data_IF_683144729782
#
_entry.id   IF_683144729782
#
_cell.length_a   1.000
_cell.length_b   1.000
_cell.length_c   1.000
_cell.angle_alpha   90.00
_cell.angle_beta   90.00
_cell.angle_gamma   90.00
#
_symmetry.space_group_name_H-M   'P 1'
#
loop_
_entity.id
_entity.type
_entity.pdbx_description
1 polymer ?
#
# COMPACT_ATOMS: atom_id res chain seq x y z
N UNK A 1 13.52 20.97 10.56
CA UNK A 1 13.92 18.82 10.60
C UNK A 1 14.74 19.21 11.02
N UNK A 2 14.73 17.59 11.78
CA UNK A 2 16.28 16.99 11.67
C UNK A 2 16.23 16.18 10.65
N UNK A 3 18.01 15.57 10.58
CA UNK A 3 17.72 14.89 9.30
C UNK A 3 17.33 13.35 9.80
N UNK A 4 17.50 12.79 11.24
CA UNK A 4 17.09 11.57 11.22
C UNK A 4 15.57 11.53 11.40
N UNK A 5 14.73 11.84 11.98
CA UNK A 5 13.35 12.47 11.23
C UNK A 5 12.94 11.81 9.81
N UNK A 6 13.49 12.90 9.11
CA UNK A 6 13.28 12.68 7.87
C UNK A 6 13.89 11.23 7.37
N UNK A 7 15.01 10.67 7.87
CA UNK A 7 15.61 9.59 7.10
C UNK A 7 14.34 8.11 7.97
N UNK A 8 13.83 8.26 9.08
CA UNK A 8 12.87 7.69 9.69
C UNK A 8 11.60 7.71 8.96
N UNK A 9 10.84 8.63 8.52
CA UNK A 9 10.14 8.78 7.88
C UNK A 9 9.97 8.24 6.34
N UNK A 10 10.90 8.79 5.48
CA UNK A 10 11.41 8.04 4.24
C UNK A 10 11.58 5.95 4.09
N UNK A 11 12.34 5.74 5.51
CA UNK A 11 11.97 4.64 5.96
C UNK A 11 10.76 3.71 5.68
N UNK A 12 9.75 4.55 6.63
CA UNK A 12 8.37 3.86 6.67
C UNK A 12 7.83 4.04 5.53
N UNK A 13 7.72 5.45 4.77
CA UNK A 13 7.08 5.40 3.02
C UNK A 13 8.14 4.16 2.26
N UNK A 14 9.37 3.97 2.70
CA UNK A 14 9.52 2.57 1.62
C UNK A 14 8.97 1.25 1.59
N UNK A 15 9.35 1.56 3.31
CA UNK A 15 8.31 -0.04 3.71
C UNK A 15 6.47 -0.05 3.15
N UNK A 16 6.08 1.11 3.17
CA UNK A 16 4.53 0.83 1.87
C UNK A 16 4.68 0.51 0.68
N UNK A 17 5.94 1.46 0.33
CA UNK A 17 6.04 1.29 -1.57
C UNK A 17 6.40 0.05 -1.59
N UNK A 18 7.28 -0.64 -1.16
CA UNK A 18 7.76 -1.81 -0.82
C UNK A 18 7.00 -3.45 -0.85
N UNK A 19 6.05 -2.88 -0.02
CA UNK A 19 4.60 -3.97 0.58
C UNK A 19 3.91 -4.12 -0.62
N UNK A 20 3.49 -2.71 -1.36
CA UNK A 20 2.93 -2.51 -2.25
C UNK A 20 3.04 -2.94 -3.70
N UNK A 21 4.24 -3.15 -3.45
CA UNK A 21 4.80 -3.66 -4.89
C UNK A 21 5.29 -5.06 -4.92
N UNK A 22 4.96 -5.44 -3.67
CA UNK A 22 5.06 -7.46 -3.42
C UNK A 22 3.81 -8.02 -3.89
N UNK A 23 2.57 -7.12 -2.93
CA UNK A 23 1.41 -7.65 -3.25
C UNK A 23 0.11 -6.86 -4.40
N UNK A 24 1.06 -6.48 -5.26
CA UNK A 24 0.14 -6.05 -6.26
C UNK A 24 -0.26 -7.45 -7.48
N UNK A 25 1.03 -8.09 -7.67
CA UNK A 25 1.72 -9.00 -8.45
C UNK A 25 0.82 -10.29 -7.97
N UNK A 26 1.17 -10.30 -7.06
CA UNK A 26 0.50 -11.55 -6.15
C UNK A 26 -1.20 -11.47 -5.93
N UNK A 27 -1.60 -10.53 -6.01
CA UNK A 27 -2.93 -10.12 -5.85
C UNK A 27 -4.07 -10.09 -7.15
N UNK A 28 -2.69 -9.60 -8.39
CA UNK A 28 -4.09 -9.95 -9.46
C UNK A 28 -3.66 -11.02 -9.95
N UNK A 29 -2.60 -12.19 -9.75
CA UNK A 29 -2.06 -13.17 -10.16
C UNK A 29 -3.21 -14.70 -9.27
N UNK A 30 -3.74 -14.01 -8.10
CA UNK A 30 -4.63 -14.72 -7.56
C UNK A 30 -3.64 -16.07 -6.84
N UNK A 31 -1.92 -15.70 -6.71
CA UNK A 31 -1.28 -16.57 -5.88
C UNK A 31 -1.41 -16.44 -4.48
N UNK A 32 -1.74 -15.00 -3.93
CA UNK A 32 -1.99 -15.00 -2.31
C UNK A 32 -3.29 -15.77 -2.02
N UNK A 33 -2.84 -16.95 -1.74
CA UNK A 33 -3.95 -17.82 -0.95
C UNK A 33 -4.89 -17.32 -0.03
N UNK A 34 -6.35 -18.02 0.27
CA UNK A 34 -6.64 -16.95 1.69
C UNK A 34 -5.82 -17.46 3.39
N UNK A 35 -5.44 -16.37 3.89
CA UNK A 35 -4.65 -17.00 5.02
C UNK A 35 -4.95 -15.45 5.87
N UNK A 36 -4.67 -16.03 6.99
CA UNK A 36 -4.82 -14.85 8.58
C UNK A 36 -3.67 -13.62 8.85
N UNK A 37 -2.53 -13.84 7.71
CA UNK A 37 -1.47 -13.08 8.37
C UNK A 37 -0.90 -12.38 7.20
N UNK A 38 -1.47 -12.28 5.94
CA UNK A 38 -0.73 -11.44 4.89
C UNK A 38 -2.56 -11.14 3.99
N UNK A 39 -2.40 -9.89 3.35
CA UNK A 39 -3.62 -9.35 2.71
C UNK A 39 -4.53 -8.46 3.60
N UNK A 40 -5.85 -8.54 2.79
CA UNK A 40 -6.55 -7.57 3.20
C UNK A 40 -7.74 -8.40 4.16
N UNK A 41 -7.39 -8.31 5.30
CA UNK A 41 -7.90 -9.37 6.27
C UNK A 41 -9.66 -8.21 6.97
N UNK A 42 -10.49 -8.91 6.52
CA UNK A 42 -11.93 -8.19 6.93
C UNK A 42 -12.80 -10.09 6.94
N UNK A 43 -13.68 -9.61 7.52
CA UNK A 43 -14.61 -10.49 8.06
C UNK A 43 -15.10 -11.02 6.92
N UNK A 44 -15.47 -9.98 5.62
CA UNK A 44 -15.94 -10.44 4.30
C UNK A 44 -14.93 -11.77 3.13
N UNK A 45 -13.45 -10.35 3.48
CA UNK A 45 -12.90 -11.36 2.52
C UNK A 45 -11.88 -12.72 3.24
N UNK A 46 -12.29 -13.05 4.05
CA UNK A 46 -12.55 -14.56 4.95
C UNK A 46 -13.47 -15.43 4.90
N UNK A 47 -14.56 -15.13 4.51
CA UNK A 47 -15.75 -15.83 4.59
C UNK A 47 -15.63 -17.24 3.47
N UNK A 48 -15.15 -16.68 1.83
CA UNK A 48 -14.38 -17.80 1.42
C UNK A 48 -13.31 -17.62 0.48
N UNK A 49 -12.81 -18.44 -0.17
CA UNK A 49 -11.77 -18.07 -0.95
C UNK A 49 -11.89 -17.50 -2.33
N UNK A 50 -13.30 -17.31 -2.88
CA UNK A 50 -13.69 -16.63 -3.79
C UNK A 50 -14.20 -14.69 -3.31
N UNK A 51 -14.24 -15.07 -2.14
CA UNK A 51 -14.56 -13.61 -1.92
C UNK A 51 -12.89 -13.03 -1.81
N UNK A 52 -12.34 -13.77 -1.10
CA UNK A 52 -10.42 -13.60 -1.10
C UNK A 52 -9.99 -13.20 -2.47
N UNK A 53 -10.50 -13.77 -3.36
CA UNK A 53 -9.43 -13.81 -4.51
C UNK A 53 -10.22 -12.15 -5.24
N UNK A 54 -11.27 -12.38 -5.77
CA UNK A 54 -12.45 -10.90 -6.05
C UNK A 54 -11.58 -10.25 -5.70
N UNK A 55 -11.87 -9.76 -3.79
CA UNK A 55 -11.33 -8.86 -3.38
C UNK A 55 -9.92 -8.46 -3.75
N UNK A 56 -9.05 -9.32 -3.77
CA UNK A 56 -7.83 -8.96 -3.57
C UNK A 56 -6.84 -8.87 -5.56
N UNK A 57 -8.10 -9.55 -6.37
CA UNK A 57 -7.74 -8.79 -7.83
C UNK A 57 -8.32 -7.60 -8.02
N UNK A 58 -9.31 -7.09 -7.37
CA UNK A 58 -9.65 -5.66 -7.29
C UNK A 58 -9.33 -4.90 -6.42
N UNK A 59 -8.55 -5.24 -5.88
CA UNK A 59 -7.33 -4.46 -5.22
C UNK A 59 -6.46 -4.04 -5.65
N UNK A 60 -5.79 -5.05 -6.84
CA UNK A 60 -4.63 -5.33 -7.41
C UNK A 60 -3.86 -4.13 -8.12
N UNK A 61 -4.79 -3.24 -8.71
CA UNK A 61 -4.42 -2.28 -9.72
C UNK A 61 -4.17 -0.70 -8.72
N UNK A 62 -4.69 -1.05 -7.51
CA UNK A 62 -4.89 0.30 -6.40
C UNK A 62 -3.35 -0.17 -5.76
N UNK A 63 -3.44 -1.34 -6.03
CA UNK A 63 -1.61 -1.56 -4.82
C UNK A 63 -0.59 -0.96 -5.26
N UNK A 64 -0.70 -1.52 -6.98
CA UNK A 64 0.37 -0.81 -7.29
C UNK A 64 0.29 0.56 -7.96
N UNK A 65 -1.02 1.73 -8.17
CA UNK A 65 -0.57 2.64 -8.02
C UNK A 65 -0.05 3.19 -6.50
N UNK A 66 -0.27 2.73 -5.46
CA UNK A 66 -0.05 3.07 -4.52
C UNK A 66 2.36 2.75 -4.55
N UNK A 67 2.54 1.56 -4.77
CA UNK A 67 3.59 1.41 -4.98
C UNK A 67 4.33 2.50 -5.52
N UNK A 68 3.58 2.86 -7.17
CA UNK A 68 3.96 3.56 -7.90
C UNK A 68 4.14 5.12 -6.92
N UNK A 69 3.63 5.23 -6.92
CA UNK A 69 3.39 7.06 -5.81
C UNK A 69 4.29 6.65 -4.69
N UNK A 70 4.68 5.96 -3.92
CA UNK A 70 5.61 5.86 -2.76
C UNK A 70 6.89 5.86 -3.86
N UNK A 71 7.56 5.16 -4.11
CA UNK A 71 8.75 5.03 -5.10
C UNK A 71 8.87 6.77 -5.79
N UNK A 72 8.04 7.47 -6.39
CA UNK A 72 8.32 8.59 -6.73
C UNK A 72 8.42 9.38 -5.60
N UNK A 73 7.76 9.65 -4.86
CA UNK A 73 7.84 10.65 -3.81
C UNK A 73 9.04 10.46 -3.08
N UNK A 74 9.08 8.86 -3.05
CA UNK A 74 10.85 8.65 -2.29
C UNK A 74 11.95 9.22 -2.92
N UNK A 75 11.97 9.30 -4.09
CA UNK A 75 12.88 9.27 -4.74
C UNK A 75 12.89 11.16 -4.57
N UNK A 76 12.01 11.70 -4.93
CA UNK A 76 11.70 12.98 -4.43
C UNK A 76 12.83 13.14 -3.38
N UNK A 77 12.08 12.87 -2.27
CA UNK A 77 12.54 13.16 -0.94
C UNK A 77 13.97 12.67 -0.99
N UNK A 78 14.57 12.33 -1.77
CA UNK A 78 15.87 11.02 -1.51
C UNK A 78 16.23 12.26 -2.40
N UNK A 79 16.13 13.02 -3.51
CA UNK A 79 16.97 13.86 -3.95
C UNK A 79 16.85 15.60 -3.46
N UNK A 80 16.17 15.44 -2.41
CA UNK A 80 16.39 17.01 -1.70
C UNK A 80 16.69 16.98 -0.46
N UNK A 81 16.62 15.54 -0.16
CA UNK A 81 18.08 15.33 1.12
C UNK A 81 19.38 15.24 0.70
N UNK A 82 19.78 14.80 -0.71
CA UNK A 82 20.95 15.10 -1.33
C UNK A 82 21.03 16.48 -1.61
N UNK A 83 20.29 17.16 -2.08
CA UNK A 83 20.57 18.31 -1.75
C UNK A 83 20.54 18.98 -0.78
N UNK A 84 20.68 18.66 0.38
CA UNK A 84 20.24 19.56 1.80
C UNK A 84 19.47 20.28 2.49
N UNK A 85 18.37 19.73 1.14
CA UNK A 85 16.94 20.97 1.71
C UNK A 85 16.12 19.75 2.45
N UNK A 86 16.94 19.81 3.66
CA UNK A 86 15.76 18.74 4.27
C UNK A 86 14.24 19.20 4.96
N UNK A 87 13.99 20.35 5.07
CA UNK A 87 12.25 20.51 5.16
C UNK A 87 11.44 20.36 4.09
N UNK A 88 11.97 20.29 2.58
CA UNK A 88 11.16 20.21 1.90
C UNK A 88 11.23 18.58 1.52
N UNK A 89 12.67 17.47 1.66
CA UNK A 89 12.37 16.35 1.93
C UNK A 89 11.48 15.69 2.69
N UNK A 90 11.44 16.14 4.11
CA UNK A 90 10.73 16.14 4.84
C UNK A 90 8.99 16.40 4.46
N UNK A 91 8.61 17.31 4.01
CA UNK A 91 6.92 17.65 3.12
C UNK A 91 6.89 16.68 2.28
N UNK A 92 8.07 16.21 1.43
CA UNK A 92 7.67 15.53 0.22
C UNK A 92 7.65 13.81 0.95
N UNK A 93 8.22 13.44 1.68
CA UNK A 93 8.26 12.23 2.66
C UNK A 93 7.14 11.51 2.97
N UNK A 94 6.40 12.82 3.70
CA UNK A 94 5.29 13.36 4.74
C UNK A 94 3.74 12.86 4.01
N UNK A 95 3.90 13.95 2.83
CA UNK A 95 2.69 13.81 1.39
C UNK A 95 2.82 12.06 0.94
N UNK A 96 4.34 11.51 0.83
CA UNK A 96 3.94 10.60 0.38
C UNK A 96 3.57 8.93 1.02
N UNK A 97 3.98 9.58 2.31
CA UNK A 97 3.09 8.51 3.33
C UNK A 97 1.81 8.29 3.65
N UNK A 98 1.57 9.72 3.70
CA UNK A 98 0.07 10.17 3.99
C UNK A 98 -0.67 9.98 2.61
N UNK A 99 -0.37 9.70 1.20
CA UNK A 99 -0.99 9.58 0.28
C UNK A 99 -0.80 8.03 -0.06
N UNK A 100 0.28 7.41 0.18
CA UNK A 100 0.36 5.88 0.38
C UNK A 100 -0.72 5.34 1.39
N UNK A 101 -0.84 5.56 2.33
CA UNK A 101 -1.76 4.99 3.53
C UNK A 101 -3.23 5.60 3.06
N UNK A 102 -3.57 6.39 2.37
CA UNK A 102 -5.14 6.82 2.04
C UNK A 102 -5.81 5.77 0.87
N UNK A 103 -4.19 5.69 0.02
CA UNK A 103 -4.71 4.50 -1.37
C UNK A 103 -4.95 3.51 -0.70
N UNK A 104 -3.90 2.87 0.13
CA UNK A 104 -3.96 1.77 0.74
C UNK A 104 -5.50 1.54 1.78
N UNK A 105 -5.61 2.49 2.49
CA UNK A 105 -7.15 2.37 3.06
C UNK A 105 -8.49 2.03 2.07
N UNK A 106 -8.49 3.17 0.76
CA UNK A 106 -9.22 3.02 -0.19
C UNK A 106 -8.94 1.81 -0.80
N UNK A 107 -8.10 0.89 -0.97
CA UNK A 107 -8.01 -0.29 -1.67
C UNK A 107 -8.61 -1.24 -0.69
N UNK A 108 -8.28 -0.85 1.02
CA UNK A 108 -8.99 -2.44 1.76
C UNK A 108 -10.40 -1.93 1.58
N UNK A 109 -11.39 -0.51 1.83
CA UNK A 109 -12.60 -0.70 2.04
C UNK A 109 -13.08 -1.21 0.27
N UNK A 110 -13.00 -0.95 -1.04
CA UNK A 110 -13.31 -1.34 -2.21
C UNK A 110 -13.58 -2.87 -2.04
N UNK A 111 -12.33 -3.47 -1.64
CA UNK A 111 -11.91 -4.77 -1.08
C UNK A 111 -12.95 -5.63 -0.38
N UNK A 112 -13.15 -4.90 0.92
CA UNK A 112 -14.21 -5.61 1.81
C UNK A 112 -15.86 -5.15 1.07
N UNK A 113 -16.00 -4.24 0.25
CA UNK A 113 -17.54 -3.84 -0.55
C UNK A 113 -17.05 -5.13 -1.26
N UNK A 114 -16.41 -5.75 -2.37
CA UNK A 114 -16.60 -6.71 -3.39
C UNK A 114 -16.50 -8.06 -2.73
N UNK A 115 -16.09 -8.39 -1.63
CA UNK A 115 -16.18 -9.12 -0.88
C UNK A 115 -17.78 -9.58 -0.45
N UNK A 116 -18.43 -8.36 -0.04
CA UNK A 116 -19.62 -8.22 0.23
C UNK A 116 -20.76 -9.07 -0.06
N UNK A 117 -20.26 -8.77 -2.13
CA UNK A 117 -21.24 -9.91 -2.56
C UNK A 117 -20.80 -11.61 -2.96
N UNK A 118 -20.07 -11.85 -2.52
CA UNK A 118 -19.77 -13.45 -2.77
C UNK A 118 -20.26 -13.83 -0.75
N UNK A 119 -20.87 -15.28 -1.03
CA UNK A 119 -21.54 -15.60 -0.03
C UNK A 119 -20.33 -16.65 0.67
N UNK A 120 -20.60 -16.28 1.83
CA UNK A 120 -19.67 -17.22 3.13
C UNK A 120 -19.76 -18.82 2.94
N UNK A 121 -18.65 -19.70 2.79
CA UNK A 121 -18.65 -21.27 2.50
C UNK A 121 -18.60 -21.45 3.85
#
# INVERSE_FOLDING_TARGET
MDSFSTLSLMFGLAILALTASILAPRSADGRLKRNTMVGIRTRHTLSSDEAWLAAHHHAAPMLRVTAWTGWILLVIAAVFSLLKIFPAAFVVATAGFIACLALLLVAGFRANNVAKQYPTA
#
